data_IF_863268159339
#
_entry.id   IF_863268159339
#
_cell.length_a   1.000
_cell.length_b   1.000
_cell.length_c   1.000
_cell.angle_alpha   90.00
_cell.angle_beta   90.00
_cell.angle_gamma   90.00
#
_symmetry.space_group_name_H-M   'P 1'
#
loop_
_entity.id
_entity.type
_entity.pdbx_description
1 polymer ?
#
# COMPACT_ATOMS: atom_id res chain seq x y z
N UNK A 1 -17.63 -24.85 16.76
CA UNK A 1 -17.37 -24.32 15.52
C UNK A 1 -16.30 -23.41 15.93
N UNK A 2 -14.77 -23.65 15.57
CA UNK A 2 -13.94 -22.79 15.86
C UNK A 2 -14.50 -21.11 14.92
N UNK A 3 -13.96 -20.13 15.81
CA UNK A 3 -14.36 -18.81 15.33
C UNK A 3 -12.67 -18.29 14.77
N UNK A 4 -12.51 -18.10 13.78
CA UNK A 4 -11.11 -17.19 13.16
C UNK A 4 -11.54 -15.93 12.54
N UNK A 5 -11.03 -15.01 13.41
CA UNK A 5 -11.04 -13.22 13.60
C UNK A 5 -9.34 -13.03 12.45
N UNK A 6 -10.14 -12.31 11.12
CA UNK A 6 -8.91 -12.25 10.12
C UNK A 6 -9.20 -9.87 10.44
N UNK A 7 -8.58 -9.08 10.84
CA UNK A 7 -8.65 -7.95 11.07
C UNK A 7 -7.40 -7.05 10.11
N UNK A 8 -8.08 -6.64 9.10
CA UNK A 8 -7.82 -6.00 7.88
C UNK A 8 -7.47 -7.07 5.97
N UNK A 9 -8.44 -6.27 5.43
CA UNK A 9 -8.63 -6.66 4.12
C UNK A 9 -7.93 -6.28 3.17
N UNK A 10 -6.41 -5.94 3.72
CA UNK A 10 -5.58 -5.70 2.48
C UNK A 10 -5.07 -6.96 2.04
N UNK A 11 -4.17 -6.66 1.04
CA UNK A 11 -3.56 -7.42 0.28
C UNK A 11 -3.39 -8.85 0.65
N UNK A 12 -2.71 -9.09 2.02
CA UNK A 12 -2.74 -10.68 2.89
C UNK A 12 -3.62 -11.20 3.20
N UNK A 13 -4.81 -9.82 3.55
CA UNK A 13 -5.89 -10.33 4.97
C UNK A 13 -7.09 -10.95 4.09
N UNK A 14 -7.09 -10.24 2.61
CA UNK A 14 -8.53 -10.45 1.90
C UNK A 14 -7.98 -12.11 1.23
N UNK A 15 -6.52 -12.24 0.60
CA UNK A 15 -6.47 -13.86 0.51
C UNK A 15 -6.65 -14.35 1.42
N UNK A 16 -6.10 -14.16 2.44
CA UNK A 16 -6.16 -15.19 3.79
C UNK A 16 -7.39 -15.49 4.13
N UNK A 17 -8.40 -14.59 4.00
CA UNK A 17 -9.74 -14.60 4.20
C UNK A 17 -10.57 -15.70 2.70
N UNK A 18 -10.61 -15.50 1.85
CA UNK A 18 -10.77 -15.87 0.60
C UNK A 18 -10.65 -17.57 0.46
N UNK A 19 -9.32 -18.00 1.26
CA UNK A 19 -8.71 -19.34 0.96
C UNK A 19 -8.88 -20.04 2.77
N UNK A 20 -9.41 -19.13 3.22
CA UNK A 20 -9.65 -20.26 4.49
C UNK A 20 -11.51 -20.32 4.68
N UNK A 21 -12.26 -19.28 3.70
CA UNK A 21 -13.34 -19.31 3.39
C UNK A 21 -13.74 -20.64 2.57
N UNK A 22 -12.85 -20.64 1.74
CA UNK A 22 -13.12 -22.29 0.50
C UNK A 22 -12.53 -23.30 1.38
N UNK A 23 -11.73 -23.47 2.31
CA UNK A 23 -12.08 -24.32 2.69
C UNK A 23 -12.29 -24.76 4.29
N UNK A 24 -12.32 -23.80 4.93
CA UNK A 24 -12.81 -24.50 6.31
C UNK A 24 -14.37 -23.67 6.36
N UNK A 25 -14.65 -22.47 5.66
CA UNK A 25 -16.22 -21.84 5.40
C UNK A 25 -17.05 -22.85 4.81
N UNK A 26 -16.72 -23.13 3.22
CA UNK A 26 -17.67 -24.10 2.69
C UNK A 26 -17.86 -25.57 3.34
N UNK A 27 -17.10 -26.37 4.05
CA UNK A 27 -16.96 -27.16 4.73
C UNK A 27 -17.75 -26.86 6.25
N UNK A 28 -17.96 -26.01 6.85
CA UNK A 28 -18.52 -25.53 8.01
C UNK A 28 -17.87 -26.17 9.18
N UNK A 29 -16.38 -26.05 9.08
CA UNK A 29 -15.38 -26.71 9.48
C UNK A 29 -14.89 -25.17 10.68
N UNK A 30 -15.13 -24.11 10.30
CA UNK A 30 -14.99 -22.74 10.99
C UNK A 30 -15.58 -21.92 10.39
N UNK A 31 -16.32 -20.77 11.47
CA UNK A 31 -16.75 -19.32 11.06
C UNK A 31 -15.36 -18.74 10.99
N UNK A 32 -15.17 -17.61 9.44
CA UNK A 32 -14.28 -17.24 8.95
C UNK A 32 -14.74 -15.70 9.04
N UNK A 33 -14.07 -14.57 9.72
CA UNK A 33 -14.83 -13.33 9.85
C UNK A 33 -13.62 -12.84 9.33
N UNK A 34 -13.85 -11.66 8.30
CA UNK A 34 -13.05 -10.61 7.82
C UNK A 34 -13.41 -9.34 8.65
N UNK A 35 -12.74 -8.85 9.17
CA UNK A 35 -12.84 -7.15 9.80
C UNK A 35 -11.98 -5.94 9.35
N UNK A 36 -12.75 -5.00 8.52
CA UNK A 36 -11.83 -4.05 7.99
C UNK A 36 -12.94 -2.70 8.37
N UNK A 37 -12.15 -1.58 8.63
CA UNK A 37 -12.75 0.00 8.11
C UNK A 37 -13.36 0.20 6.87
N UNK A 38 -12.71 -0.25 5.78
CA UNK A 38 -12.97 -0.40 4.48
C UNK A 38 -14.59 -0.58 4.36
N UNK A 39 -15.61 -0.51 3.14
CA UNK A 39 -15.96 -1.61 2.60
C UNK A 39 -15.80 -2.54 1.70
N UNK A 40 -14.60 -2.14 0.66
CA UNK A 40 -13.78 -2.95 -0.09
C UNK A 40 -12.24 -2.86 0.01
N UNK A 41 -11.88 -3.70 -0.85
CA UNK A 41 -10.48 -4.07 -1.19
C UNK A 41 -10.01 -3.25 -2.34
N UNK A 42 -8.64 -2.32 -1.90
CA UNK A 42 -7.99 -1.21 -2.73
C UNK A 42 -6.57 -1.90 -2.57
N UNK A 43 -6.10 -2.48 -3.91
CA UNK A 43 -4.71 -2.47 -3.75
C UNK A 43 -3.45 -1.36 -3.26
N UNK A 44 -3.31 -1.07 -2.84
CA UNK A 44 -2.40 -0.22 -1.69
C UNK A 44 -1.27 0.14 -2.70
N UNK A 45 -0.53 -0.74 -3.51
CA UNK A 45 0.38 -0.23 -4.39
C UNK A 45 0.22 0.47 -5.69
N UNK A 46 -0.80 0.76 -5.89
CA UNK A 46 -1.88 1.46 -6.84
C UNK A 46 -2.16 3.30 -6.49
N UNK A 47 -2.49 3.45 -5.11
CA UNK A 47 -2.35 4.91 -4.82
C UNK A 47 -2.37 5.65 -5.30
N UNK A 48 -0.51 5.85 -5.66
CA UNK A 48 -0.24 7.32 -6.47
C UNK A 48 -1.25 6.91 -7.84
N UNK A 49 -1.52 6.09 -8.46
CA UNK A 49 -1.92 6.12 -9.33
C UNK A 49 -3.72 6.60 -9.52
N UNK A 50 -4.23 6.65 -8.15
CA UNK A 50 -5.64 7.46 -7.30
C UNK A 50 -4.94 8.82 -7.77
N UNK A 51 -3.70 8.81 -6.77
CA UNK A 51 -3.73 10.40 -6.49
C UNK A 51 -3.39 11.27 -7.73
N UNK A 52 -2.63 10.67 -8.82
CA UNK A 52 -2.82 11.11 -10.20
C UNK A 52 -3.74 11.15 -11.04
N UNK A 53 -4.62 11.01 -10.56
CA UNK A 53 -6.19 11.11 -11.05
C UNK A 53 -6.04 9.61 -11.92
N UNK A 54 -5.15 8.83 -12.70
CA UNK A 54 -5.35 7.75 -13.40
C UNK A 54 -5.87 6.63 -13.36
N UNK A 55 -6.31 6.16 -12.25
CA UNK A 55 -7.05 5.38 -11.52
C UNK A 55 -8.50 5.67 -11.10
N UNK A 56 -9.63 5.22 -11.12
CA UNK A 56 -10.96 5.50 -10.55
C UNK A 56 -10.35 4.47 -9.47
N UNK A 57 -10.83 4.54 -8.08
CA UNK A 57 -11.10 3.80 -7.13
C UNK A 57 -12.44 3.18 -7.27
N UNK A 58 -13.46 3.84 -7.35
CA UNK A 58 -15.08 3.44 -7.18
C UNK A 58 -14.75 2.04 -8.42
N UNK A 59 -13.78 1.81 -9.40
CA UNK A 59 -14.45 0.87 -10.47
C UNK A 59 -13.39 -0.32 -9.60
N UNK A 60 -12.14 0.38 -9.41
CA UNK A 60 -10.91 -0.92 -9.33
C UNK A 60 -11.33 -1.55 -8.00
N UNK A 61 -11.53 -0.97 -6.74
CA UNK A 61 -12.18 -1.59 -5.90
C UNK A 61 -13.48 -2.86 -5.77
N UNK A 62 -12.15 -4.14 -4.72
CA UNK A 62 -13.44 -5.11 -4.19
C UNK A 62 -14.05 -4.84 -3.60
N UNK A 63 -15.50 -5.01 -3.52
CA UNK A 63 -16.51 -5.41 -2.16
C UNK A 63 -16.27 -6.32 -1.02
N UNK A 64 -15.89 -6.03 -0.59
CA UNK A 64 -16.07 -7.34 0.73
C UNK A 64 -17.16 -8.14 0.62
N UNK A 65 -18.09 -7.58 1.10
CA UNK A 65 -19.39 -8.25 0.86
C UNK A 65 -19.83 -9.51 -0.47
N UNK A 66 -19.28 -8.95 -1.38
CA UNK A 66 -19.10 -9.66 -2.69
C UNK A 66 -18.48 -11.00 -2.89
N UNK A 67 -17.08 -10.77 -2.27
CA UNK A 67 -15.92 -11.55 -2.16
C UNK A 67 -16.50 -12.67 -0.88
N UNK A 68 -17.11 -12.33 0.51
CA UNK A 68 -17.88 -12.89 1.28
C UNK A 68 -18.75 -13.80 0.85
N UNK A 69 -19.79 -13.27 0.22
CA UNK A 69 -20.34 -14.32 -0.53
C UNK A 69 -20.24 -15.24 -1.76
N UNK A 70 -18.90 -15.12 -2.43
CA UNK A 70 -18.18 -15.78 -3.74
C UNK A 70 -17.43 -16.86 -2.71
N UNK A 71 -16.54 -16.98 -2.04
CA UNK A 71 -15.75 -17.47 -1.13
C UNK A 71 -15.98 -17.98 0.80
N UNK A 72 -17.40 -18.10 0.88
CA UNK A 72 -17.80 -18.37 2.12
C UNK A 72 -17.02 -18.37 3.52
N UNK A 73 -16.84 -16.78 3.18
CA UNK A 73 -16.60 -16.16 4.83
C UNK A 73 -17.57 -14.80 4.95
N UNK A 74 -17.38 -14.20 6.33
CA UNK A 74 -18.47 -13.43 6.37
C UNK A 74 -17.70 -12.04 6.83
N UNK A 75 -18.38 -10.96 6.20
CA UNK A 75 -17.71 -9.44 6.67
C UNK A 75 -18.43 -8.60 7.39
N UNK A 76 -17.35 -8.24 8.26
CA UNK A 76 -18.02 -6.71 9.11
C UNK A 76 -16.72 -5.90 8.88
N UNK A 77 -17.84 -4.70 8.60
CA UNK A 77 -16.94 -3.47 8.60
C UNK A 77 -16.89 -2.78 10.00
N UNK A 78 -15.93 -2.48 10.44
CA UNK A 78 -15.63 -1.93 11.77
C UNK A 78 -14.13 -1.42 11.98
N UNK A 79 -13.57 -0.48 12.09
CA UNK A 79 -12.40 -0.17 12.73
C UNK A 79 -12.65 -0.78 14.38
N UNK A 80 -11.31 -1.61 14.59
CA UNK A 80 -10.66 -2.08 15.82
C UNK A 80 -10.45 -1.38 16.88
N UNK A 81 -10.73 -0.74 17.48
CA UNK A 81 -10.81 -0.36 19.25
C UNK A 81 -9.71 -0.87 20.17
N UNK A 82 -10.35 -2.26 20.29
CA UNK A 82 -9.27 -2.85 21.40
C UNK A 82 -9.17 -4.50 21.13
N UNK A 83 -8.52 -5.02 21.72
CA UNK A 83 -8.38 -6.40 21.62
C UNK A 83 -8.34 -7.45 23.21
N UNK A 84 -9.18 -7.88 23.67
CA UNK A 84 -9.09 -8.55 25.06
C UNK A 84 -8.92 -9.16 25.10
N UNK A 85 -7.17 -9.77 25.25
CA UNK A 85 -6.95 -11.01 24.79
C UNK A 85 -7.09 -11.98 25.98
N UNK A 86 -7.90 -11.50 27.42
CA UNK A 86 -8.32 -12.62 28.27
C UNK A 86 -9.56 -13.27 28.00
N UNK A 87 -10.48 -12.65 27.62
CA UNK A 87 -11.96 -12.67 27.55
C UNK A 87 -11.55 -13.37 25.61
N UNK A 88 -10.80 -13.40 25.00
CA UNK A 88 -10.96 -13.60 23.69
C UNK A 88 -11.49 -12.99 22.57
N UNK A 89 -11.71 -11.19 22.83
CA UNK A 89 -12.85 -10.53 22.17
C UNK A 89 -11.85 -9.30 21.37
N UNK A 90 -12.49 -9.05 20.73
CA UNK A 90 -12.67 -7.58 19.80
C UNK A 90 -13.28 -6.51 20.02
N UNK A 91 -12.95 -5.48 20.14
CA UNK A 91 -13.98 -4.75 20.15
C UNK A 91 -14.41 -3.15 18.60
N UNK A 92 -15.35 -3.54 18.23
CA UNK A 92 -15.40 -2.85 16.95
C UNK A 92 -15.87 -1.14 17.51
N UNK A 93 -15.30 0.09 16.55
CA UNK A 93 -16.34 1.27 16.33
C UNK A 93 -17.66 0.91 16.47
N UNK A 94 -18.62 1.71 16.68
CA UNK A 94 -19.66 2.33 16.14
C UNK A 94 -20.30 1.98 14.75
N UNK A 95 -21.28 1.64 13.94
CA UNK A 95 -21.65 1.32 12.61
C UNK A 95 -21.62 3.39 12.03
N UNK A 96 -20.67 3.66 11.38
CA UNK A 96 -21.18 5.19 11.13
C UNK A 96 -20.22 6.33 11.33
N UNK A 97 -19.68 5.98 12.29
CA UNK A 97 -17.96 6.62 12.71
C UNK A 97 -18.40 7.87 13.72
N UNK A 98 -19.65 7.82 14.40
CA UNK A 98 -19.85 8.88 15.45
C UNK A 98 -19.70 8.32 16.64
N UNK A 99 -19.17 8.78 17.80
CA UNK A 99 -19.36 8.15 18.76
C UNK A 99 -20.33 8.11 19.70
N UNK A 100 -21.34 8.88 19.65
CA UNK A 100 -21.90 9.69 20.30
C UNK A 100 -23.34 8.69 19.98
N UNK A 101 -23.81 8.01 18.95
CA UNK A 101 -25.19 7.34 18.79
C UNK A 101 -25.02 5.66 18.86
N UNK A 102 -23.98 5.22 18.87
CA UNK A 102 -23.83 3.94 18.49
C UNK A 102 -23.38 2.95 19.23
N UNK A 103 -23.33 1.51 19.56
CA UNK A 103 -22.86 0.55 20.87
C UNK A 103 -22.19 0.13 20.20
N UNK A 104 -20.63 -0.22 20.91
CA UNK A 104 -19.85 -0.64 20.40
C UNK A 104 -19.87 -2.29 20.17
N UNK A 105 -19.40 -2.86 19.41
CA UNK A 105 -19.89 -4.62 18.85
C UNK A 105 -18.39 -5.18 19.53
N UNK A 106 -18.60 -6.13 20.22
CA UNK A 106 -17.63 -6.65 20.91
C UNK A 106 -18.03 -8.49 20.42
N UNK A 107 -16.47 -9.11 19.45
CA UNK A 107 -16.63 -10.48 18.83
C UNK A 107 -15.60 -11.30 18.83
N UNK A 108 -16.35 -12.80 19.68
CA UNK A 108 -15.10 -13.04 20.14
C UNK A 108 -14.56 -13.88 19.22
N UNK A 109 -13.69 -14.57 20.07
CA UNK A 109 -12.63 -15.54 19.00
C UNK A 109 -12.26 -16.50 19.68
N UNK A 110 -11.34 -17.56 18.63
CA UNK A 110 -11.00 -18.65 19.30
C UNK A 110 -9.35 -18.40 18.63
N UNK A 111 -9.30 -17.58 17.00
CA UNK A 111 -7.94 -17.39 17.10
C UNK A 111 -8.16 -16.10 16.27
N UNK A 112 -6.78 -15.18 15.95
CA UNK A 112 -7.11 -13.41 15.57
C UNK A 112 -5.77 -13.66 14.90
N UNK A 113 -5.63 -13.25 13.56
CA UNK A 113 -5.16 -13.02 12.95
C UNK A 113 -4.87 -11.19 12.87
N UNK A 114 -4.10 -10.51 12.37
CA UNK A 114 -3.50 -9.57 12.36
C UNK A 114 -2.79 -9.36 11.41
N UNK A 115 -3.65 -8.44 10.47
CA UNK A 115 -3.17 -8.24 9.05
C UNK A 115 -3.65 -6.87 9.01
N UNK A 116 -3.04 -5.42 9.96
CA UNK A 116 -3.25 -4.54 9.77
C UNK A 116 -2.51 -3.54 8.64
N UNK A 117 -1.61 -4.42 8.14
CA UNK A 117 -1.06 -3.34 6.80
C UNK A 117 0.31 -2.37 7.66
N UNK A 118 0.59 -1.25 7.00
CA UNK A 118 1.10 -0.18 7.66
C UNK A 118 0.67 1.05 7.56
N UNK A 119 0.82 2.32 8.28
CA UNK A 119 0.74 3.24 7.99
C UNK A 119 2.15 4.43 8.20
N UNK A 120 2.26 5.57 7.30
CA UNK A 120 3.41 6.51 7.13
C UNK A 120 4.13 6.67 8.45
N UNK A 121 5.04 6.73 8.31
CA UNK A 121 6.23 6.90 9.60
C UNK A 121 6.67 8.40 9.35
N UNK A 122 6.26 9.44 10.30
CA UNK A 122 6.88 10.94 10.05
C UNK A 122 7.96 11.10 10.52
N UNK A 123 8.97 9.66 11.06
CA UNK A 123 9.66 9.76 11.62
C UNK A 123 9.92 11.23 13.25
N UNK A 124 9.20 11.14 13.49
CA UNK A 124 9.51 12.57 14.63
C UNK A 124 9.63 13.89 13.94
N UNK A 125 9.49 13.66 12.57
CA UNK A 125 9.72 15.58 11.56
C UNK A 125 9.04 16.55 12.37
N UNK A 126 9.26 17.54 12.60
CA UNK A 126 8.66 18.44 13.10
C UNK A 126 7.93 19.13 12.07
N UNK A 127 6.06 19.11 12.42
CA UNK A 127 5.32 19.65 11.44
C UNK A 127 4.66 18.71 10.22
N UNK A 128 5.46 17.49 10.02
CA UNK A 128 5.64 16.60 9.17
C UNK A 128 3.99 15.93 8.97
N UNK A 129 3.49 15.99 10.11
CA UNK A 129 2.17 14.82 10.53
C UNK A 129 1.07 15.80 10.60
N UNK A 130 1.29 17.26 10.23
CA UNK A 130 0.33 18.42 10.75
C UNK A 130 0.07 18.80 8.83
N UNK A 131 1.43 18.95 8.36
CA UNK A 131 1.40 19.86 6.61
C UNK A 131 1.71 18.97 5.65
N UNK A 132 2.19 17.58 5.85
CA UNK A 132 2.62 16.73 4.93
C UNK A 132 1.22 15.84 4.15
N UNK A 133 0.78 16.07 3.31
CA UNK A 133 -0.16 14.70 2.95
C UNK A 133 0.50 13.22 3.19
N UNK A 134 -0.46 12.18 2.82
CA UNK A 134 -0.10 10.86 2.78
C UNK A 134 -0.81 9.96 1.66
N UNK A 135 -0.74 8.65 1.56
CA UNK A 135 -1.27 7.59 0.55
C UNK A 135 -1.24 6.31 1.63
N UNK A 136 -2.04 6.34 2.25
CA UNK A 136 -2.41 5.52 3.46
C UNK A 136 -3.63 4.82 3.09
N UNK A 137 -4.42 4.99 2.24
CA UNK A 137 -5.70 4.99 1.56
C UNK A 137 -6.15 6.25 0.84
N UNK A 138 -7.28 5.04 -0.03
CA UNK A 138 -8.10 5.54 -1.04
C UNK A 138 -8.26 7.56 -0.59
N UNK A 139 -8.83 7.24 0.91
CA UNK A 139 -9.36 8.84 0.95
C UNK A 139 -7.97 9.76 0.73
N UNK A 140 -6.99 9.41 1.27
CA UNK A 140 -6.03 10.49 1.33
C UNK A 140 -5.66 10.15 -0.25
N UNK A 141 -5.23 9.56 -1.08
CA UNK A 141 -5.28 9.75 -2.69
C UNK A 141 -6.07 10.37 -3.00
N UNK A 142 -7.07 10.36 -2.75
CA UNK A 142 -8.20 10.93 -3.78
C UNK A 142 -8.36 12.55 -3.12
N UNK A 143 -8.07 13.02 -1.80
CA UNK A 143 -7.50 14.15 -1.24
C UNK A 143 -6.66 14.93 -2.09
N UNK A 144 -5.56 14.26 -1.94
CA UNK A 144 -4.13 14.61 -2.61
C UNK A 144 -4.52 14.81 -4.21
N UNK A 145 -5.46 14.09 -4.72
CA UNK A 145 -5.86 14.35 -6.02
C UNK A 145 -6.61 15.62 -6.59
N UNK A 146 -7.62 15.93 -6.28
CA UNK A 146 -8.44 16.73 -5.30
C UNK A 146 -7.53 18.10 -5.63
N UNK A 147 -6.14 18.34 -4.41
CA UNK A 147 -5.87 19.43 -4.41
C UNK A 147 -4.78 19.91 -5.51
N UNK A 148 -4.26 18.79 -5.71
CA UNK A 148 -3.18 18.96 -7.06
C UNK A 148 -4.07 19.42 -8.29
N UNK A 149 -4.99 18.85 -8.55
CA UNK A 149 -6.28 19.57 -9.68
C UNK A 149 -6.40 20.58 -9.67
N UNK A 150 -6.73 21.29 -8.54
CA UNK A 150 -7.12 22.59 -8.08
C UNK A 150 -5.91 23.48 -8.48
N UNK A 151 -5.27 23.24 -7.83
CA UNK A 151 -3.39 23.35 -8.11
C UNK A 151 -3.12 23.59 -9.31
N UNK A 152 -3.17 23.01 -10.26
CA UNK A 152 -2.77 22.79 -11.89
C UNK A 152 -3.93 24.04 -12.17
N UNK A 153 -5.15 24.04 -12.43
CA UNK A 153 -6.26 25.13 -12.11
C UNK A 153 -5.43 26.57 -12.28
N UNK A 154 -5.66 26.72 -11.02
CA UNK A 154 -5.16 27.97 -10.47
C UNK A 154 -3.92 28.62 -10.82
N UNK A 155 -2.82 27.57 -11.33
CA UNK A 155 -1.80 28.01 -11.64
C UNK A 155 -1.90 28.54 -13.08
N UNK A 156 -2.73 27.93 -13.74
CA UNK A 156 -3.12 28.25 -15.17
C UNK A 156 -3.88 29.44 -15.22
N UNK A 157 -4.86 29.74 -14.48
CA UNK A 157 -5.43 30.90 -14.91
C UNK A 157 -4.81 32.32 -13.51
N UNK A 158 -4.43 32.62 -12.60
CA UNK A 158 -3.32 33.07 -12.45
C UNK A 158 -1.64 33.16 -12.79
N UNK A 159 -1.29 31.95 -13.40
CA UNK A 159 -0.04 32.27 -13.91
C UNK A 159 1.34 32.23 -12.96
N UNK A 160 0.80 31.67 -11.61
CA UNK A 160 1.35 30.90 -10.59
C UNK A 160 2.43 29.78 -10.73
N UNK A 161 2.99 29.35 -9.93
CA UNK A 161 3.79 28.40 -10.04
C UNK A 161 3.28 27.15 -8.42
N UNK A 162 2.61 25.87 -9.30
CA UNK A 162 2.48 24.99 -8.12
C UNK A 162 3.67 24.43 -7.84
N UNK A 163 4.31 24.43 -6.59
CA UNK A 163 5.00 23.32 -6.50
C UNK A 163 4.59 22.07 -5.33
N UNK A 164 4.87 21.05 -5.93
CA UNK A 164 5.16 19.98 -5.08
C UNK A 164 5.96 19.66 -4.77
N UNK A 165 5.96 19.26 -3.46
CA UNK A 165 7.74 18.52 -2.94
C UNK A 165 7.01 17.24 -2.46
N UNK A 166 7.54 16.12 -2.94
CA UNK A 166 7.61 14.51 -2.32
C UNK A 166 8.84 13.86 -1.60
N UNK A 167 8.31 13.84 -0.65
CA UNK A 167 9.14 13.78 0.55
C UNK A 167 9.53 11.76 0.61
N UNK A 168 10.63 11.35 -0.09
CA UNK A 168 10.67 10.07 0.11
C UNK A 168 11.25 9.40 -1.11
N UNK A 169 12.37 8.88 -1.42
CA UNK A 169 12.89 8.58 -2.79
C UNK A 169 12.28 6.95 -3.11
N UNK A 170 11.59 6.62 -2.47
CA UNK A 170 11.06 5.08 -2.38
C UNK A 170 9.98 4.99 -3.85
N UNK A 171 9.67 3.55 -3.81
CA UNK A 171 8.93 3.17 -5.48
C UNK A 171 7.59 4.36 -5.11
N UNK A 172 7.13 4.51 -4.12
CA UNK A 172 6.00 5.60 -3.75
C UNK A 172 5.80 6.23 -4.73
N UNK A 173 7.23 7.36 -4.22
CA UNK A 173 7.61 8.60 -4.10
C UNK A 173 8.37 9.11 -5.70
N UNK A 174 8.26 8.28 -6.12
CA UNK A 174 9.49 7.89 -7.51
C UNK A 174 8.08 7.99 -8.44
N UNK A 175 7.25 6.70 -8.50
CA UNK A 175 5.92 6.53 -9.22
C UNK A 175 5.50 7.78 -9.11
N UNK A 176 4.77 8.34 -7.94
CA UNK A 176 3.82 9.25 -7.91
C UNK A 176 4.34 10.50 -8.66
N UNK A 177 5.82 11.07 -8.43
CA UNK A 177 6.71 11.94 -9.52
C UNK A 177 6.16 11.86 -10.54
N UNK A 178 6.58 11.08 -11.35
CA UNK A 178 6.48 10.64 -12.25
C UNK A 178 4.54 10.76 -13.39
N UNK A 179 4.09 9.84 -12.17
CA UNK A 179 2.43 10.07 -12.80
C UNK A 179 1.64 11.73 -12.67
N UNK A 180 2.26 12.22 -11.56
CA UNK A 180 1.86 13.73 -11.41
C UNK A 180 2.66 14.69 -12.76
N UNK A 181 4.07 14.23 -12.93
CA UNK A 181 4.22 15.01 -14.56
C UNK A 181 3.66 15.09 -15.81
N UNK A 182 3.06 13.15 -15.79
CA UNK A 182 2.23 13.65 -16.65
C UNK A 182 0.87 13.62 -16.48
N UNK A 183 0.24 13.38 -15.38
CA UNK A 183 -1.07 14.17 -15.48
C UNK A 183 -0.82 15.75 -15.47
N UNK A 184 -0.09 16.67 -15.24
CA UNK A 184 0.00 17.91 -15.45
C UNK A 184 0.07 17.92 -17.16
N UNK A 185 0.73 17.49 -17.69
CA UNK A 185 0.71 17.54 -19.66
C UNK A 185 -1.01 16.88 -19.68
N UNK A 186 -1.17 15.91 -19.32
CA UNK A 186 -2.61 15.22 -19.78
C UNK A 186 -3.86 16.54 -19.51
N UNK A 187 -3.83 17.33 -18.17
CA UNK A 187 -4.81 18.61 -18.25
C UNK A 187 -4.21 19.73 -18.85
N UNK A 188 -3.25 20.23 -19.82
CA UNK A 188 -2.92 21.22 -20.44
C UNK A 188 -3.54 20.67 -22.03
N UNK A 189 -3.29 19.22 -22.57
CA UNK A 189 -3.80 18.88 -23.35
C UNK A 189 -5.12 18.98 -23.42
N UNK A 190 -6.08 18.78 -22.39
CA UNK A 190 -7.45 19.18 -22.02
C UNK A 190 -7.60 20.92 -22.29
N UNK A 191 -6.68 21.55 -22.86
CA UNK A 191 -6.88 22.49 -22.65
C UNK A 191 -7.47 23.66 -21.16
N UNK A 192 -7.10 23.39 -20.26
CA UNK A 192 -7.48 23.47 -18.92
C UNK A 192 -6.69 24.78 -18.61
N UNK A 193 -7.57 25.57 -18.64
CA UNK A 193 -7.61 27.27 -18.17
C UNK A 193 -5.71 27.74 -18.56
N UNK A 194 -5.30 27.70 -19.97
CA UNK A 194 -4.15 27.99 -20.66
C UNK A 194 -2.71 27.35 -19.51
N UNK A 195 -2.68 26.28 -19.10
CA UNK A 195 -1.87 25.53 -18.12
C UNK A 195 -0.76 25.17 -18.80
N UNK A 196 0.83 25.88 -18.32
CA UNK A 196 1.61 25.48 -19.11
C UNK A 196 2.34 24.15 -18.10
N UNK A 197 2.52 23.24 -18.28
CA UNK A 197 3.50 22.33 -17.50
C UNK A 197 4.42 22.42 -16.87
N UNK A 198 5.12 22.94 -17.73
CA UNK A 198 6.70 23.23 -17.61
C UNK A 198 6.60 24.46 -16.73
N UNK A 199 6.46 25.20 -17.01
CA UNK A 199 6.38 26.84 -16.56
C UNK A 199 5.56 27.24 -15.09
N UNK A 200 4.31 26.27 -15.09
CA UNK A 200 3.45 26.36 -14.02
C UNK A 200 3.51 25.88 -12.55
N UNK A 201 4.14 24.30 -13.14
CA UNK A 201 4.06 22.94 -12.39
C UNK A 201 5.76 22.39 -11.92
N UNK A 202 5.56 22.42 -10.68
CA UNK A 202 7.43 21.96 -10.28
C UNK A 202 6.95 21.01 -9.42
N UNK A 203 7.43 19.92 -9.49
CA UNK A 203 7.56 18.65 -9.10
C UNK A 203 8.86 18.24 -8.24
N UNK A 204 9.17 18.61 -7.04
CA UNK A 204 10.75 18.24 -6.07
C UNK A 204 11.08 16.76 -5.93
N UNK A 205 11.69 15.91 -5.73
CA UNK A 205 11.57 14.52 -4.85
C UNK A 205 12.70 15.01 -4.10
N UNK A 206 12.70 14.81 -2.97
CA UNK A 206 13.60 14.48 -1.65
C UNK A 206 14.18 13.29 -1.10
N UNK A 207 15.38 12.92 -1.41
CA UNK A 207 15.10 11.55 -0.49
C UNK A 207 17.19 11.84 0.41
N UNK A 208 16.42 11.50 1.59
CA UNK A 208 17.86 11.14 2.74
C UNK A 208 18.57 10.67 2.39
N UNK A 209 18.84 9.29 1.61
CA UNK A 209 20.08 8.80 0.92
C UNK A 209 20.30 9.17 -0.23
N UNK A 210 21.86 8.51 -0.52
CA UNK A 210 22.49 9.41 -1.88
C UNK A 210 21.71 8.74 -3.16
N UNK A 211 20.97 7.83 -3.22
CA UNK A 211 20.28 7.31 -4.34
C UNK A 211 18.79 7.17 -3.83
N UNK A 212 18.03 7.10 -5.04
CA UNK A 212 16.79 7.16 -5.49
C UNK A 212 16.53 5.37 -5.12
N UNK A 213 15.33 4.84 -4.66
CA UNK A 213 15.27 3.09 -4.77
C UNK A 213 16.03 2.14 -4.08
N UNK A 214 16.58 2.36 -2.87
CA UNK A 214 18.06 1.92 -1.84
C UNK A 214 17.95 0.70 -1.67
N UNK A 215 17.00 -0.25 -2.09
CA UNK A 215 16.68 -1.39 -2.90
C UNK A 215 17.07 -1.66 -4.06
N UNK A 216 17.11 -1.05 -4.89
CA UNK A 216 17.78 -1.72 -6.50
C UNK A 216 19.12 -1.20 -5.88
N UNK A 217 19.63 -2.11 -7.79
CA UNK A 217 20.77 -1.80 -8.01
C UNK A 217 21.05 -0.41 -8.05
N UNK A 218 22.59 0.19 -8.17
CA UNK A 218 22.60 1.54 -8.04
C UNK A 218 22.56 2.04 -9.16
N UNK A 219 22.97 1.38 -10.79
CA UNK A 219 22.40 1.45 -12.16
C UNK A 219 21.29 1.88 -12.57
N UNK A 220 19.93 1.27 -11.40
CA UNK A 220 18.81 0.89 -11.89
C UNK A 220 18.39 2.59 -11.41
N UNK A 221 18.70 2.64 -10.14
CA UNK A 221 18.69 3.83 -9.33
C UNK A 221 18.79 5.01 -10.16
N UNK A 222 19.78 5.02 -10.66
CA UNK A 222 20.15 6.04 -11.72
C UNK A 222 19.80 6.60 -12.97
N UNK A 223 19.63 5.32 -13.67
CA UNK A 223 17.97 5.31 -14.46
C UNK A 223 17.18 5.93 -13.86
N UNK A 224 16.44 5.89 -13.21
CA UNK A 224 15.29 6.47 -12.16
C UNK A 224 15.62 7.89 -12.11
N UNK A 225 16.26 8.47 -11.25
CA UNK A 225 16.97 9.41 -11.22
C UNK A 225 16.62 10.44 -13.31
N UNK A 226 17.16 9.88 -13.64
CA UNK A 226 17.75 10.62 -14.57
C UNK A 226 16.56 10.27 -15.71
N UNK A 227 15.68 9.86 -15.36
CA UNK A 227 13.99 9.46 -15.98
C UNK A 227 13.43 10.74 -15.42
N UNK A 228 13.42 10.83 -14.13
CA UNK A 228 12.41 11.87 -13.24
C UNK A 228 13.22 13.47 -13.72
N UNK A 229 14.22 13.49 -14.08
CA UNK A 229 15.36 14.62 -14.47
C UNK A 229 14.68 14.70 -15.97
N UNK A 230 14.48 13.97 -17.11
CA UNK A 230 13.89 14.18 -18.16
C UNK A 230 12.62 14.62 -17.97
N UNK A 231 11.77 14.28 -17.11
CA UNK A 231 10.42 14.57 -17.01
C UNK A 231 10.39 16.27 -16.18
N UNK A 232 11.07 16.62 -15.96
CA UNK A 232 11.34 18.22 -15.47
C UNK A 232 11.47 18.12 -13.82
N UNK A 233 11.42 16.96 -13.41
CA UNK A 233 11.32 16.64 -11.94
C UNK A 233 12.85 16.98 -11.29
N UNK A 234 12.97 18.22 -10.14
CA UNK A 234 13.81 18.29 -9.41
C UNK A 234 14.04 17.13 -8.65
N UNK A 235 15.46 16.09 -8.19
CA UNK A 235 15.87 15.28 -7.75
C UNK A 235 16.98 15.81 -7.19
N UNK A 236 16.38 15.69 -5.27
CA UNK A 236 17.70 15.76 -4.67
C UNK A 236 17.86 14.85 -3.58
N UNK A 237 18.83 14.04 -3.56
CA UNK A 237 19.37 13.16 -2.99
C UNK A 237 20.40 13.59 -1.88
N UNK A 238 20.76 12.94 -1.07
CA UNK A 238 21.72 12.81 0.38
C UNK A 238 20.62 14.33 0.95
N UNK A 239 19.71 14.46 0.90
CA UNK A 239 18.79 15.70 1.51
C UNK A 239 17.93 15.18 2.39
N UNK A 240 18.00 15.19 3.58
CA UNK A 240 17.62 14.93 4.86
C UNK A 240 16.42 16.31 5.67
N UNK A 241 15.53 16.00 4.92
CA UNK A 241 13.91 16.97 6.02
C UNK A 241 14.30 17.00 7.28
N UNK A 242 14.07 18.00 7.86
CA UNK A 242 14.49 18.75 9.28
C UNK A 242 13.45 19.11 9.87
N UNK A 243 12.50 19.91 8.82
CA UNK A 243 10.78 20.54 9.59
C UNK A 243 9.95 20.72 8.15
N UNK A 244 8.43 20.29 8.46
CA UNK A 244 7.67 20.60 7.20
C UNK A 244 6.72 22.19 7.80
N UNK A 245 6.30 22.82 6.87
CA UNK A 245 5.64 24.21 7.17
C UNK A 245 4.55 24.02 6.42
N UNK A 246 3.39 24.92 6.29
CA UNK A 246 2.20 24.82 5.69
C UNK A 246 2.64 25.40 3.45
N UNK A 247 4.01 25.84 3.83
CA UNK A 247 4.42 26.44 2.29
C UNK A 247 5.96 26.21 2.02
N UNK A 248 6.95 25.02 2.91
CA UNK A 248 7.78 24.97 2.65
C UNK A 248 8.24 23.53 3.30
N UNK A 249 9.12 22.85 2.83
CA UNK A 249 10.12 21.36 3.01
C UNK A 249 11.23 22.33 3.52
N UNK A 250 11.76 22.26 5.11
CA UNK A 250 12.76 22.61 5.15
C UNK A 250 14.28 21.14 5.70
N UNK A 251 15.18 21.32 5.00
CA UNK A 251 16.49 20.48 4.84
C UNK A 251 17.48 21.00 6.21
N UNK A 252 17.59 19.77 6.33
CA UNK A 252 18.68 19.53 7.62
C UNK A 252 20.14 20.42 7.11
N UNK A 253 20.23 21.17 6.19
CA UNK A 253 21.08 22.39 6.15
C UNK A 253 20.37 23.73 6.29
N UNK A 254 19.39 23.91 6.07
CA UNK A 254 18.17 25.26 6.74
C UNK A 254 17.52 25.79 5.50
N UNK A 255 18.46 25.10 3.89
CA UNK A 255 17.27 25.85 2.57
C UNK A 255 15.90 25.25 2.73
N UNK A 256 15.45 25.75 2.27
CA UNK A 256 13.96 26.00 2.24
C UNK A 256 13.19 25.96 1.14
N UNK A 257 12.22 24.60 0.85
CA UNK A 257 12.35 24.27 -0.89
C UNK A 257 10.30 24.51 -0.55
N UNK A 258 9.98 25.52 -1.27
CA UNK A 258 8.53 26.28 -1.65
C UNK A 258 7.51 24.64 -1.93
N UNK A 259 6.57 24.81 -1.14
CA UNK A 259 5.80 23.80 -1.18
C UNK A 259 4.46 24.17 -1.00
N UNK A 260 3.93 24.33 -1.91
CA UNK A 260 2.37 24.58 -2.00
C UNK A 260 1.37 23.06 -1.63
N UNK A 261 2.24 22.21 -1.93
CA UNK A 261 1.40 20.78 -1.43
C UNK A 261 2.75 19.88 -1.18
N UNK A 262 2.54 18.80 -0.16
CA UNK A 262 3.59 18.54 0.90
C UNK A 262 2.92 16.84 0.35
N UNK A 263 3.95 16.37 0.04
CA UNK A 263 3.66 14.64 0.10
C UNK A 263 4.49 14.30 0.84
N UNK A 264 4.33 12.92 1.70
CA UNK A 264 5.10 12.37 2.54
C UNK A 264 5.17 10.99 2.67
N UNK A 265 6.13 10.37 1.51
CA UNK A 265 6.63 9.02 1.60
C UNK A 265 7.92 8.48 2.00
N UNK A 266 8.06 8.96 2.89
CA UNK A 266 9.87 8.29 3.62
C UNK A 266 9.76 7.10 4.05
N UNK A 267 8.57 6.80 4.20
CA UNK A 267 8.61 5.11 5.05
C UNK A 267 7.50 4.90 6.09
N UNK A 268 7.54 3.68 6.47
CA UNK A 268 6.30 3.42 7.01
C UNK A 268 6.74 3.00 8.27
N UNK A 269 5.45 2.27 9.20
CA UNK A 269 5.52 2.09 10.48
C UNK A 269 4.09 1.29 10.82
N UNK A 270 4.39 -0.18 11.42
CA UNK A 270 2.62 -0.09 12.32
C UNK A 270 1.99 0.60 13.23
N UNK A 271 0.84 0.22 12.72
CA UNK A 271 -0.80 1.06 12.73
C UNK A 271 -0.50 1.37 14.65
N UNK A 272 -0.70 2.51 15.28
CA UNK A 272 -0.84 2.37 16.85
C UNK A 272 -1.19 1.16 17.22
N UNK A 273 -2.51 0.73 16.98
CA UNK A 273 -3.11 -0.30 17.52
C UNK A 273 -2.37 -1.41 18.29
N UNK A 274 -1.61 -1.74 17.18
CA UNK A 274 0.13 -2.60 17.45
C UNK A 274 0.66 -2.50 18.57
N UNK A 275 0.68 -1.17 18.87
CA UNK A 275 1.43 -1.11 20.52
C UNK A 275 0.05 -1.03 21.80
N UNK A 276 -0.89 -1.06 21.33
CA UNK A 276 -1.45 -1.53 22.75
C UNK A 276 -2.27 -2.97 23.03
N UNK A 277 -1.72 -3.43 22.02
CA UNK A 277 -2.41 -4.71 22.11
C UNK A 277 -1.56 -5.81 23.39
N UNK A 278 -0.51 -5.59 24.16
CA UNK A 278 -0.21 -5.80 24.55
C UNK A 278 1.05 -7.07 24.44
N UNK A 279 0.96 -6.87 23.41
CA UNK A 279 1.89 -8.14 22.25
C UNK A 279 3.51 -7.45 22.30
N UNK A 280 4.62 -8.03 21.83
CA UNK A 280 5.95 -7.66 22.01
C UNK A 280 5.76 -6.83 20.37
N UNK A 281 6.38 -5.79 20.67
CA UNK A 281 6.76 -5.10 19.11
C UNK A 281 8.08 -4.53 18.75
N UNK A 282 8.55 -4.18 17.97
CA UNK A 282 9.86 -3.59 17.50
C UNK A 282 9.77 -1.85 17.31
N UNK A 283 10.85 -1.24 17.02
CA UNK A 283 10.68 0.09 17.21
C UNK A 283 9.90 0.55 16.18
N UNK A 284 9.54 0.20 15.64
CA UNK A 284 8.42 0.80 14.41
C UNK A 284 7.06 0.47 14.84
N UNK A 285 6.97 -0.94 15.74
CA UNK A 285 5.62 -0.86 16.18
C UNK A 285 4.70 -2.39 16.00
N UNK A 286 5.97 -3.19 14.88
CA UNK A 286 5.53 -4.33 14.10
C UNK A 286 5.33 -5.37 15.34
N UNK A 287 4.60 -6.12 15.43
CA UNK A 287 4.35 -7.51 16.38
C UNK A 287 5.38 -8.17 15.67
N UNK A 288 6.27 -8.60 17.14
CA UNK A 288 7.11 -9.55 16.82
C UNK A 288 6.42 -11.28 16.56
N UNK A 289 6.89 -11.98 15.43
CA UNK A 289 6.03 -13.25 15.60
C UNK A 289 7.53 -14.37 15.06
N UNK A 290 7.05 -15.51 15.56
CA UNK A 290 7.37 -16.35 15.42
C UNK A 290 8.01 -17.41 14.13
N UNK A 291 8.31 -18.52 13.43
CA UNK A 291 8.41 -18.83 12.17
C UNK A 291 6.97 -19.27 11.77
N UNK A 292 6.31 -19.61 12.55
CA UNK A 292 4.91 -19.87 12.15
C UNK A 292 4.05 -18.70 11.93
N UNK A 293 4.60 -17.79 12.20
CA UNK A 293 3.67 -16.23 12.14
C UNK A 293 2.98 -15.85 13.50
N UNK A 294 2.73 -16.25 15.05
CA UNK A 294 2.48 -16.24 15.93
C UNK A 294 2.90 -15.34 16.57
N UNK A 295 2.60 -14.38 17.27
CA UNK A 295 2.67 -13.59 18.44
C UNK A 295 3.25 -14.38 19.14
N UNK A 296 4.68 -13.58 19.75
CA UNK A 296 5.48 -14.86 21.05
C UNK A 296 5.00 -14.89 22.38
N UNK A 297 4.26 -13.73 22.76
CA UNK A 297 3.68 -14.11 24.21
C UNK A 297 1.99 -14.96 24.23
N UNK A 298 1.12 -15.08 23.13
CA UNK A 298 0.13 -15.60 22.75
C UNK A 298 -0.45 -16.50 21.17
N UNK A 299 -0.39 -17.99 21.77
CA UNK A 299 -0.22 -18.82 21.22
C UNK A 299 -2.03 -18.84 20.31
N UNK A 300 -2.95 -17.98 20.27
CA UNK A 300 -4.30 -17.74 19.44
C UNK A 300 -3.79 -16.80 18.77
N UNK A 301 -2.95 -15.86 18.90
CA UNK A 301 -2.65 -14.18 18.21
C UNK A 301 -2.09 -14.58 16.75
N UNK A 302 -2.37 -14.40 15.85
CA UNK A 302 -1.15 -14.59 14.73
C UNK A 302 -1.06 -13.30 13.83
N UNK A 303 0.33 -12.91 13.26
CA UNK A 303 0.51 -11.37 12.74
C UNK A 303 1.17 -11.75 11.76
N UNK A 304 1.14 -10.66 10.11
CA UNK A 304 1.54 -10.96 9.28
C UNK A 304 1.68 -9.51 8.54
N UNK A 305 2.26 -9.70 7.52
CA UNK A 305 2.53 -8.34 6.35
C UNK A 305 3.06 -7.06 7.18
N UNK A 306 2.59 -5.97 6.49
CA UNK A 306 3.70 -4.77 7.17
C UNK A 306 3.93 -4.39 8.97
N UNK A 307 2.19 -5.20 9.25
CA UNK A 307 2.44 -4.90 10.62
C UNK A 307 3.04 -6.05 11.86
N UNK A 308 3.31 -6.84 11.32
CA UNK A 308 4.39 -8.18 11.68
C UNK A 308 5.91 -7.73 11.37
N UNK A 309 6.63 -8.17 12.43
CA UNK A 309 8.08 -8.11 12.33
C UNK A 309 8.34 -10.00 12.29
N UNK A 310 8.79 -10.47 11.10
CA UNK A 310 9.58 -11.66 10.77
C UNK A 310 10.69 -11.95 10.61
N UNK A 311 12.02 -12.23 11.11
CA UNK A 311 13.38 -12.20 10.78
C UNK A 311 13.34 -13.67 10.33
N UNK A 312 13.43 -13.86 9.09
CA UNK A 312 14.25 -15.46 8.10
C UNK A 312 15.32 -15.26 9.09
N UNK A 313 15.44 -17.10 8.82
CA UNK A 313 16.57 -17.55 9.45
C UNK A 313 18.38 -17.09 8.55
N UNK A 314 17.27 -17.35 7.46
CA UNK A 314 18.62 -17.31 6.08
C UNK A 314 18.36 -16.01 5.21
N UNK A 315 17.55 -15.31 5.42
CA UNK A 315 17.18 -13.75 4.70
C UNK A 315 17.33 -12.83 5.32
N UNK A 316 17.07 -13.01 6.86
CA UNK A 316 16.39 -11.92 7.43
C UNK A 316 15.49 -10.97 8.06
N UNK A 317 15.10 -10.04 8.12
CA UNK A 317 14.00 -9.54 8.35
C UNK A 317 13.49 -9.18 6.86
N UNK A 318 11.91 -10.08 6.84
CA UNK A 318 11.41 -9.69 5.70
C UNK A 318 10.86 -8.33 5.64
N UNK A 319 11.09 -7.80 4.48
CA UNK A 319 10.51 -6.54 4.16
C UNK A 319 9.17 -5.75 4.33
N UNK A 320 8.58 -5.03 4.57
CA UNK A 320 6.94 -4.61 4.15
C UNK A 320 6.67 -4.65 2.84
N UNK A 321 6.13 -5.45 2.00
CA UNK A 321 6.02 -5.62 0.83
C UNK A 321 4.74 -6.28 0.31
N UNK A 322 3.94 -6.08 -0.40
CA UNK A 322 2.33 -7.27 -0.84
C UNK A 322 2.98 -8.74 -1.08
N UNK A 323 4.59 -8.85 -1.81
CA UNK A 323 4.97 -10.12 -1.98
C UNK A 323 5.21 -11.23 -0.56
N UNK A 324 5.44 -10.50 0.31
CA UNK A 324 5.87 -10.97 1.48
C UNK A 324 4.34 -10.97 2.33
N UNK A 325 3.59 -10.34 2.28
CA UNK A 325 1.86 -10.54 2.85
C UNK A 325 1.54 -10.92 2.01
N UNK A 326 1.57 -11.76 0.65
CA UNK A 326 0.68 -12.96 0.21
C UNK A 326 1.44 -14.13 0.34
N UNK A 327 3.07 -14.56 0.37
CA UNK A 327 3.26 -15.64 0.57
C UNK A 327 3.02 -15.96 2.19
N UNK A 328 2.77 -14.83 3.00
CA UNK A 328 2.31 -15.36 4.55
C UNK A 328 0.76 -15.62 4.49
N UNK A 329 0.20 -15.20 4.09
CA UNK A 329 -1.29 -15.62 3.88
C UNK A 329 -1.16 -16.82 3.31
N UNK A 330 -0.79 -17.51 2.15
CA UNK A 330 -0.75 -18.64 2.04
C UNK A 330 -0.41 -19.71 2.79
N UNK A 331 1.04 -19.40 3.31
CA UNK A 331 1.68 -20.24 4.30
C UNK A 331 0.17 -20.38 5.68
N UNK A 332 -0.46 -19.43 6.27
CA UNK A 332 -1.15 -19.05 7.28
C UNK A 332 -2.46 -19.90 6.87
N UNK A 333 -2.68 -19.79 5.40
CA UNK A 333 -4.27 -20.54 4.94
C UNK A 333 -3.65 -22.06 5.20
N UNK A 334 -2.93 -22.73 4.86
CA UNK A 334 -2.34 -24.41 4.96
C UNK A 334 -2.31 -24.57 6.66
N UNK A 335 -1.55 -23.84 7.16
CA UNK A 335 -1.40 -23.79 8.05
C UNK A 335 -2.51 -23.94 9.27
N UNK A 336 -3.21 -22.88 9.51
CA UNK A 336 -5.10 -22.73 9.91
C UNK A 336 -5.45 -24.04 9.57
N UNK A 337 -5.52 -24.79 8.08
CA UNK A 337 -6.55 -25.12 7.68
C UNK A 337 -6.25 -26.92 8.21
N UNK A 338 -5.17 -27.14 9.14
CA UNK A 338 -4.37 -28.62 9.15
C UNK A 338 -5.41 -28.92 10.37
N UNK A 339 -5.67 -30.66 10.29
CA UNK A 339 -6.08 -31.15 11.39
C UNK A 339 -5.25 -32.23 12.35
N UNK A 340 -3.88 -31.80 11.85
CA UNK A 340 -2.90 -32.91 12.60
C UNK A 340 -2.53 -31.53 13.84
N UNK A 341 -2.10 -32.11 15.22
CA UNK A 341 -1.13 -31.44 15.94
C UNK A 341 0.37 -31.82 15.41
N UNK A 342 0.81 -31.95 14.33
CA UNK A 342 1.66 -32.37 14.22
C UNK A 342 2.76 -31.09 14.04
N UNK A 343 4.37 -31.62 14.01
CA UNK A 343 5.32 -30.48 14.07
C UNK A 343 4.66 -29.31 13.20
N UNK A 344 4.69 -27.82 13.79
CA UNK A 344 4.21 -26.63 13.20
C UNK A 344 5.30 -26.56 11.88
N UNK A 345 4.58 -26.21 10.73
CA UNK A 345 6.10 -26.02 9.66
C UNK A 345 5.88 -24.06 10.28
N UNK A 346 7.83 -24.04 9.42
CA UNK A 346 8.01 -23.03 9.17
C UNK A 346 8.01 -21.98 8.09
N UNK A 347 7.23 -20.75 8.39
CA UNK A 347 7.44 -19.97 7.51
C UNK A 347 9.15 -19.87 6.67
N UNK A 348 9.10 -19.44 5.11
CA UNK A 348 10.34 -19.24 4.79
C UNK A 348 9.77 -18.05 3.21
N UNK A 349 10.46 -17.29 3.91
CA UNK A 349 10.86 -15.89 2.84
C UNK A 349 11.43 -15.82 1.39
N UNK A 350 10.72 -16.09 -0.16
CA UNK A 350 11.27 -16.12 -1.10
C UNK A 350 11.16 -14.50 -1.78
N UNK A 351 12.32 -13.87 -2.03
CA UNK A 351 12.19 -12.30 -2.73
C UNK A 351 12.17 -13.13 -4.32
N UNK A 352 10.94 -12.84 -4.54
CA UNK A 352 10.83 -12.49 -6.38
C UNK A 352 11.37 -11.21 -7.31
N UNK A 353 12.22 -10.33 -6.40
CA UNK A 353 12.87 -9.04 -6.60
C UNK A 353 11.53 -7.99 -6.33
N UNK A 354 11.79 -7.05 -7.15
CA UNK A 354 11.02 -5.62 -6.87
C UNK A 354 11.23 -5.45 -8.20
N UNK A 355 9.60 -4.63 -8.86
CA UNK A 355 9.78 -4.06 -10.18
C UNK A 355 8.82 -2.39 -9.55
N UNK A 356 9.30 -1.48 -9.98
CA UNK A 356 9.19 -0.23 -10.30
C UNK A 356 8.62 0.47 -11.51
N UNK A 357 7.01 1.11 -11.27
CA UNK A 357 6.85 1.71 -12.76
C UNK A 357 7.07 3.25 -12.85
N UNK A 358 7.95 3.72 -14.05
CA UNK A 358 8.16 5.09 -13.89
C UNK A 358 6.77 5.76 -15.43
N UNK A 359 6.92 4.92 -15.96
CA UNK A 359 5.83 4.66 -17.35
C UNK A 359 5.66 3.56 -18.10
N UNK A 360 4.33 3.18 -18.78
CA UNK A 360 4.36 2.24 -19.62
C UNK A 360 5.61 1.50 -20.40
N UNK A 361 6.64 2.31 -20.85
CA UNK A 361 8.31 2.39 -21.79
C UNK A 361 9.25 2.11 -20.66
N UNK A 362 9.26 2.99 -19.22
CA UNK A 362 10.43 2.69 -18.74
C UNK A 362 10.54 2.45 -17.52
N UNK A 363 9.34 1.21 -17.14
CA UNK A 363 9.60 0.76 -15.57
C UNK A 363 11.26 0.32 -15.32
N UNK A 364 11.49 0.00 -14.29
CA UNK A 364 12.56 -0.56 -14.01
C UNK A 364 12.79 -1.35 -12.60
N UNK A 365 13.74 -2.18 -13.02
CA UNK A 365 13.17 -3.61 -11.57
C UNK A 365 14.35 -4.88 -11.63
N UNK A 366 14.38 -5.50 -10.83
CA UNK A 366 14.92 -6.70 -10.96
C UNK A 366 14.24 -7.84 -10.17
N UNK A 367 14.02 -8.77 -11.41
CA UNK A 367 13.19 -10.63 -11.24
C UNK A 367 14.42 -11.12 -10.02
N UNK A 368 14.44 -11.92 -9.22
CA UNK A 368 15.08 -12.80 -8.96
C UNK A 368 14.48 -14.12 -9.23
N UNK A 369 14.98 -15.22 -10.10
CA UNK A 369 14.53 -16.42 -10.44
C UNK A 369 14.62 -17.16 -8.84
N UNK A 370 13.02 -17.86 -8.81
CA UNK A 370 13.00 -19.10 -7.92
C UNK A 370 14.21 -20.04 -8.02
N UNK A 371 14.17 -20.76 -8.84
CA UNK A 371 15.12 -22.08 -9.04
C UNK A 371 16.40 -21.33 -9.09
N UNK A 372 17.07 -20.69 -9.28
CA UNK A 372 18.43 -20.12 -9.62
C UNK A 372 19.57 -19.48 -8.82
N UNK A 373 18.23 -18.64 -7.75
CA UNK A 373 18.45 -17.55 -7.31
C UNK A 373 19.52 -16.39 -8.26
N UNK A 374 19.58 -16.28 -9.35
CA UNK A 374 20.41 -15.24 -9.86
C UNK A 374 19.41 -14.32 -10.28
N UNK A 375 19.60 -12.95 -10.05
CA UNK A 375 18.79 -11.71 -10.33
C UNK A 375 18.73 -11.32 -11.66
N UNK A 376 18.07 -10.98 -12.44
CA UNK A 376 17.97 -10.41 -13.79
C UNK A 376 17.79 -9.00 -13.87
N UNK A 377 18.09 -7.70 -14.17
CA UNK A 377 17.65 -7.04 -14.72
C UNK A 377 16.42 -6.45 -15.63
N UNK A 378 15.82 -5.88 -14.95
CA UNK A 378 14.53 -5.84 -15.96
C UNK A 378 14.10 -4.17 -16.09
N UNK A 379 14.15 -3.92 -17.86
CA UNK A 379 13.73 -2.51 -17.79
C UNK A 379 12.75 -1.99 -19.26
N UNK A 380 12.45 -1.23 -19.57
CA UNK A 380 11.42 -0.56 -20.26
C UNK A 380 10.39 -1.14 -20.31
N UNK A 381 9.65 -1.48 -21.69
CA UNK A 381 8.29 -2.73 -22.18
C UNK A 381 8.41 -3.92 -21.42
N UNK A 382 9.48 -4.39 -21.33
CA UNK A 382 9.51 -5.92 -20.43
C UNK A 382 9.59 -5.67 -18.98
N UNK A 383 9.50 -4.90 -18.13
CA UNK A 383 9.45 -4.56 -16.41
C UNK A 383 7.71 -4.08 -16.80
N UNK A 384 7.22 -3.19 -17.78
CA UNK A 384 5.75 -2.76 -17.56
C UNK A 384 5.25 -3.69 -17.68
N UNK A 385 5.64 -4.66 -18.59
CA UNK A 385 4.52 -6.01 -18.69
C UNK A 385 4.43 -6.73 -17.38
N UNK A 386 5.97 -7.13 -16.92
CA UNK A 386 5.71 -7.94 -15.67
C UNK A 386 5.37 -7.22 -14.43
N UNK A 387 4.86 -5.79 -14.38
CA UNK A 387 4.59 -4.82 -13.19
C UNK A 387 2.57 -5.21 -13.35
N UNK A 388 2.62 -5.20 -14.67
CA UNK A 388 1.20 -5.37 -15.13
C UNK A 388 0.65 -6.72 -14.75
N UNK A 389 1.44 -7.80 -15.48
CA UNK A 389 1.40 -9.26 -14.82
C UNK A 389 1.21 -9.63 -13.25
N UNK A 390 1.71 -8.73 -12.48
CA UNK A 390 1.64 -9.00 -11.17
C UNK A 390 0.48 -8.75 -10.41
N UNK A 391 0.07 -7.26 -11.18
CA UNK A 391 -1.32 -7.03 -10.96
C UNK A 391 -2.43 -8.12 -11.24
N UNK A 392 -2.36 -8.33 -12.40
CA UNK A 392 -3.60 -9.58 -13.15
C UNK A 392 -3.02 -10.90 -12.07
N UNK A 393 -2.15 -11.52 -11.16
CA UNK A 393 -1.93 -12.33 -10.60
C UNK A 393 -2.48 -12.64 -9.52
N UNK A 394 -2.93 -11.20 -8.46
CA UNK A 394 -3.16 -11.08 -8.00
C UNK A 394 -4.91 -11.04 -7.59
N UNK A 395 -5.32 -9.88 -8.78
CA UNK A 395 -6.64 -10.07 -9.33
C UNK A 395 -6.92 -12.19 -9.69
N UNK A 396 -6.42 -12.42 -10.18
CA UNK A 396 -6.16 -14.03 -10.58
C UNK A 396 -7.18 -15.03 -9.41
N UNK A 397 -5.92 -14.43 -8.70
CA UNK A 397 -5.80 -15.53 -6.47
C UNK A 397 -7.48 -15.07 -6.17
N UNK A 398 -8.33 -13.54 -6.49
CA UNK A 398 -9.04 -13.32 -5.81
C UNK A 398 -10.41 -13.49 -6.73
N UNK A 399 -10.49 -13.95 -8.30
CA UNK A 399 -11.32 -13.77 -9.02
C UNK A 399 -11.27 -14.57 -9.77
N UNK A 400 -10.37 -16.03 -9.68
CA UNK A 400 -10.19 -16.77 -10.71
C UNK A 400 -10.11 -16.43 -11.96
N UNK A 401 -9.96 -17.01 -13.09
CA UNK A 401 -9.33 -16.53 -14.41
C UNK A 401 -10.97 -16.10 -15.64
N UNK A 402 -11.61 -16.65 -15.45
CA UNK A 402 -12.85 -15.65 -16.16
C UNK A 402 -13.02 -14.78 -15.56
N UNK A 403 -13.23 -14.18 -14.30
CA UNK A 403 -13.54 -12.73 -14.22
C UNK A 403 -12.40 -12.15 -14.42
N UNK A 404 -11.20 -12.24 -13.99
CA UNK A 404 -10.07 -11.73 -14.31
C UNK A 404 -10.03 -11.20 -15.69
N UNK A 405 -10.16 -12.36 -16.63
CA UNK A 405 -10.33 -12.07 -18.02
C UNK A 405 -11.02 -10.71 -18.43
N UNK A 406 -12.08 -11.02 -18.11
CA UNK A 406 -13.34 -9.67 -18.50
C UNK A 406 -12.50 -8.56 -17.55
N UNK A 407 -12.23 -8.78 -16.37
CA UNK A 407 -11.85 -7.50 -16.14
C UNK A 407 -10.88 -6.90 -16.93
N UNK A 408 -9.77 -7.34 -17.31
CA UNK A 408 -8.54 -7.00 -18.36
C UNK A 408 -9.70 -6.39 -19.53
N UNK A 409 -10.52 -6.97 -20.24
CA UNK A 409 -10.81 -6.19 -21.21
C UNK A 409 -11.38 -5.37 -21.06
N UNK A 410 -12.11 -5.46 -19.97
CA UNK A 410 -13.08 -3.72 -19.67
C UNK A 410 -12.02 -2.47 -19.39
N UNK A 411 -11.14 -3.17 -18.61
CA UNK A 411 -10.06 -1.91 -18.16
C UNK A 411 -9.29 -1.61 -19.60
N UNK A 412 -8.88 -2.37 -20.66
CA UNK A 412 -8.38 -1.98 -22.22
C UNK A 412 -9.06 -1.37 -22.48
N UNK A 413 -10.47 -1.35 -23.02
CA UNK A 413 -11.76 -0.66 -23.19
C UNK A 413 -11.92 0.52 -22.84
N UNK A 414 -11.83 0.64 -21.22
CA UNK A 414 -11.62 1.91 -20.75
C UNK A 414 -10.91 2.72 -21.15
N UNK A 415 -9.50 2.80 -20.69
CA UNK A 415 -8.26 3.20 -21.18
C UNK A 415 -8.14 3.87 -22.53
N UNK A 416 -9.09 2.91 -23.28
CA UNK A 416 -9.00 3.65 -24.59
C UNK A 416 -10.44 4.69 -25.30
N UNK A 417 -11.48 4.65 -24.34
CA UNK A 417 -12.64 5.86 -24.60
C UNK A 417 -12.69 6.91 -23.21
N UNK A 418 -12.01 6.66 -21.94
CA UNK A 418 -12.22 7.51 -20.62
C UNK A 418 -10.40 8.27 -21.13
N UNK A 419 -11.02 9.53 -20.51
CA UNK A 419 -10.33 10.25 -20.80
C UNK A 419 -8.67 9.85 -19.69
N UNK A 420 -7.31 10.15 -19.65
CA UNK A 420 -6.15 9.49 -19.40
C UNK A 420 -5.98 10.31 -17.88
N UNK A 421 -6.71 11.06 -17.34
CA UNK A 421 -6.67 12.04 -16.40
C UNK A 421 -8.21 12.02 -15.95
N UNK A 422 -8.60 12.38 -14.54
CA UNK A 422 -9.91 12.24 -14.26
C UNK A 422 -9.70 13.48 -13.29
N UNK A 423 -11.04 14.42 -13.72
CA UNK A 423 -10.89 16.07 -13.02
C UNK A 423 -12.02 15.92 -11.82
N UNK A 424 -12.60 14.73 -11.84
CA UNK A 424 -14.12 14.73 -10.92
C UNK A 424 -13.86 13.99 -10.02
#
# INVERSE_FOLDING_TARGET
METIVIVGGGAGGLELATRLGDTLGAGKRARILLVDRSPGHFWKPLLHTVASGKCDPQVTELAFTAQALDHDFEFMQGEVLCVDRAHQTITLTPRGGRQDDGVCRTIGYDKLVLALGAVTNFYSVPGAARHAMTLDSVADAEAFRRRFVDGCIRAGERKEQLNVVIVGGGATGVELAAELSNSARALADYRVHTLDPERDIRITVIERGENLLPHLHPLQSQRAANHLRSLGIDVRTATAVAHVTDNAVIDATGAAHRADLTLWAAGVEAPELCATLGLTVNHIRQIVVDSSLRAACDSRIYAFGDCASYVCPIKGAAPPRAQVAHQQAMFLAELLSRRDDGPRPEFRYHDYGSLVSLRPQAAVGVLTGALTGKSIRVGGAAASLLYALMNQKHLLQLHGSLRMAAQTLVDWLRAKILPPVRLH
#
